data_IF_498320714513
#
_entry.id   IF_498320714513
#
_cell.length_a   1.000
_cell.length_b   1.000
_cell.length_c   1.000
_cell.angle_alpha   90.00
_cell.angle_beta   90.00
_cell.angle_gamma   90.00
#
_symmetry.space_group_name_H-M   'P 1'
#
loop_
_entity.id
_entity.type
_entity.pdbx_description
1 polymer ?
#
# COMPACT_ATOMS: atom_id res chain seq x y z
N UNK A 1 30.85 7.00 -13.39
CA UNK A 1 31.32 7.63 -12.44
C UNK A 1 30.98 6.89 -11.05
N UNK A 2 31.96 7.01 -10.32
CA UNK A 2 31.57 6.00 -8.91
C UNK A 2 30.67 6.78 -7.90
N UNK A 3 29.82 6.57 -7.75
CA UNK A 3 29.14 7.41 -6.43
C UNK A 3 29.64 7.56 -5.91
N UNK A 4 29.99 8.63 -5.33
CA UNK A 4 30.75 9.12 -3.66
C UNK A 4 29.62 8.66 -2.42
N UNK A 5 30.47 7.64 -1.70
CA UNK A 5 29.35 7.30 -0.97
C UNK A 5 28.97 8.51 -0.02
N UNK A 6 28.05 8.67 0.59
CA UNK A 6 27.90 9.78 1.01
C UNK A 6 28.31 9.80 2.56
N UNK A 7 29.07 10.27 3.33
CA UNK A 7 29.37 10.17 4.20
C UNK A 7 28.88 10.21 5.28
N UNK A 8 28.41 9.67 6.29
CA UNK A 8 27.37 9.42 7.22
C UNK A 8 27.69 10.30 8.30
N UNK A 9 26.22 11.40 8.67
CA UNK A 9 26.45 12.01 9.29
C UNK A 9 26.60 11.89 10.52
N UNK A 10 27.56 12.47 11.91
CA UNK A 10 27.49 11.87 12.76
C UNK A 10 26.91 13.04 13.49
N UNK A 11 25.82 12.97 14.27
CA UNK A 11 24.96 13.87 15.07
C UNK A 11 25.71 13.86 16.66
N UNK A 12 26.04 15.00 17.29
CA UNK A 12 26.54 15.37 18.35
C UNK A 12 25.23 16.08 19.26
N UNK A 13 25.27 15.21 20.72
CA UNK A 13 24.08 16.15 21.68
C UNK A 13 24.23 17.77 21.29
N UNK A 14 25.24 18.60 21.08
CA UNK A 14 25.44 20.25 21.17
C UNK A 14 24.62 19.96 19.61
N UNK A 15 24.79 19.59 18.25
CA UNK A 15 24.02 19.55 17.70
C UNK A 15 21.85 19.50 17.40
N UNK A 16 22.28 18.31 18.26
CA UNK A 16 20.60 17.73 18.12
C UNK A 16 20.31 18.81 19.15
N UNK A 17 20.64 19.48 20.70
CA UNK A 17 20.08 20.53 21.14
C UNK A 17 19.79 21.81 20.25
N UNK A 18 21.20 22.17 19.64
CA UNK A 18 21.05 23.03 18.49
C UNK A 18 19.33 23.24 17.82
N UNK A 19 19.25 22.21 17.10
CA UNK A 19 18.29 21.86 16.41
C UNK A 19 16.90 22.02 16.90
N UNK A 20 16.61 22.26 17.85
CA UNK A 20 15.57 22.02 18.60
C UNK A 20 15.03 23.18 18.39
N UNK A 21 13.40 23.84 18.39
CA UNK A 21 12.83 25.31 18.03
C UNK A 21 11.26 24.77 19.10
N UNK A 22 10.74 25.77 19.27
CA UNK A 22 9.37 25.42 19.44
C UNK A 22 8.52 25.48 18.60
N UNK A 23 7.46 24.78 18.12
CA UNK A 23 6.14 25.39 17.02
C UNK A 23 5.46 26.42 17.76
N UNK A 24 5.05 26.85 16.93
CA UNK A 24 3.49 28.00 17.36
C UNK A 24 2.46 26.86 18.30
N UNK A 25 2.67 26.09 18.57
CA UNK A 25 1.61 25.22 19.43
C UNK A 25 2.19 24.70 20.75
N UNK A 26 3.50 25.64 20.86
CA UNK A 26 4.41 25.12 22.31
C UNK A 26 4.84 24.21 22.31
N UNK A 27 4.89 23.45 21.05
CA UNK A 27 6.29 21.87 21.14
C UNK A 27 7.52 21.96 21.25
N UNK A 28 8.34 21.08 21.68
CA UNK A 28 9.32 21.26 21.65
C UNK A 28 9.45 19.96 20.03
N UNK A 29 10.04 20.96 19.23
CA UNK A 29 10.02 20.04 17.96
C UNK A 29 11.68 19.88 17.68
N UNK A 30 12.56 18.56 17.65
CA UNK A 30 13.43 18.30 17.09
C UNK A 30 13.79 18.17 15.66
N UNK A 31 14.22 18.43 14.73
CA UNK A 31 14.40 18.41 13.63
C UNK A 31 16.20 18.21 12.90
N UNK A 32 15.90 17.01 12.39
CA UNK A 32 17.43 16.45 11.93
C UNK A 32 16.76 15.59 10.56
N UNK A 33 16.02 16.32 9.58
CA UNK A 33 15.61 15.86 8.03
C UNK A 33 16.76 16.11 7.22
N UNK A 34 16.52 14.89 6.23
CA UNK A 34 17.89 15.21 5.41
C UNK A 34 18.95 15.53 5.61
N UNK A 35 19.60 15.03 6.50
CA UNK A 35 21.24 15.35 6.52
C UNK A 35 22.05 14.10 6.82
N UNK A 36 21.44 13.05 6.31
CA UNK A 36 22.26 11.75 6.06
C UNK A 36 22.52 10.93 6.72
N UNK A 37 21.65 10.79 7.84
CA UNK A 37 22.34 10.09 9.32
C UNK A 37 21.48 8.72 8.85
N UNK A 38 22.55 7.64 8.87
CA UNK A 38 22.88 6.24 8.44
C UNK A 38 22.58 4.89 9.60
N UNK A 39 22.81 5.53 10.92
CA UNK A 39 22.52 4.84 11.88
C UNK A 39 21.90 5.82 13.17
N UNK A 40 20.75 5.55 13.95
CA UNK A 40 20.49 6.34 14.91
C UNK A 40 20.62 6.64 15.83
N UNK A 41 21.43 7.88 16.15
CA UNK A 41 21.89 8.71 17.12
C UNK A 41 21.54 8.49 18.44
N UNK A 42 22.36 7.62 19.09
CA UNK A 42 21.78 7.32 20.15
C UNK A 42 21.47 8.03 21.48
N UNK A 43 22.25 9.40 21.30
CA UNK A 43 22.79 10.57 21.80
C UNK A 43 21.60 11.12 21.80
N UNK A 44 20.22 10.81 20.96
CA UNK A 44 18.83 11.65 20.97
C UNK A 44 17.85 10.98 22.23
N UNK A 45 18.31 9.80 22.89
CA UNK A 45 18.21 9.18 23.81
C UNK A 45 17.59 10.14 25.06
N UNK A 46 18.50 10.85 25.08
CA UNK A 46 18.99 11.99 26.16
C UNK A 46 17.88 12.87 26.53
N UNK A 47 16.96 13.75 24.85
CA UNK A 47 16.08 14.65 25.46
C UNK A 47 15.00 14.01 25.41
N UNK A 48 14.52 13.46 26.43
CA UNK A 48 13.52 12.83 26.59
C UNK A 48 12.25 13.83 26.61
N UNK A 49 12.33 15.34 26.55
CA UNK A 49 11.66 16.31 26.96
C UNK A 49 11.43 16.40 25.09
N UNK A 50 10.90 15.89 24.50
CA UNK A 50 10.95 16.03 23.06
C UNK A 50 9.69 15.87 22.73
N UNK A 51 8.39 16.93 21.94
CA UNK A 51 7.46 16.51 22.33
C UNK A 51 7.15 15.92 20.39
N UNK A 52 7.90 16.68 19.36
CA UNK A 52 8.00 16.36 18.10
C UNK A 52 9.69 15.81 17.36
N UNK A 53 9.76 14.35 16.65
CA UNK A 53 10.89 14.01 15.90
C UNK A 53 10.87 13.73 14.61
N UNK A 54 11.78 14.73 13.97
CA UNK A 54 11.73 14.93 12.60
C UNK A 54 12.80 14.19 12.01
N UNK A 55 12.97 12.97 12.24
CA UNK A 55 14.26 12.22 11.52
C UNK A 55 13.95 11.66 9.95
N UNK A 56 12.90 12.41 8.96
CA UNK A 56 12.78 11.97 7.43
C UNK A 56 13.94 12.42 7.17
N UNK A 57 13.56 11.17 5.74
CA UNK A 57 14.49 11.87 4.48
C UNK A 57 16.26 11.46 4.96
N UNK A 58 16.40 10.70 5.52
CA UNK A 58 17.71 9.73 6.35
C UNK A 58 17.63 8.31 5.67
N UNK A 59 18.94 7.66 6.36
CA UNK A 59 19.02 6.76 5.20
C UNK A 59 19.16 5.86 7.10
N UNK A 60 18.27 5.87 7.83
CA UNK A 60 18.41 4.83 9.06
C UNK A 60 17.31 3.40 9.20
N UNK A 61 18.15 2.70 9.03
CA UNK A 61 18.11 1.40 9.01
C UNK A 61 17.01 0.73 9.70
N UNK A 62 17.61 0.81 11.39
CA UNK A 62 16.95 0.08 12.37
C UNK A 62 16.67 1.64 13.39
N UNK A 63 15.36 1.73 14.40
CA UNK A 63 15.56 1.92 15.60
C UNK A 63 15.94 1.72 16.64
N UNK A 64 16.43 2.49 17.72
CA UNK A 64 17.21 1.44 18.91
C UNK A 64 16.09 1.28 19.73
N UNK A 65 16.11 0.08 20.78
CA UNK A 65 15.67 -0.67 21.46
C UNK A 65 14.96 0.20 22.62
N UNK A 66 15.31 1.59 22.47
CA UNK A 66 15.27 2.07 24.05
C UNK A 66 14.70 3.29 22.64
N UNK A 67 13.63 3.19 21.93
CA UNK A 67 12.74 4.41 21.60
C UNK A 67 11.78 5.23 22.29
N UNK A 68 11.29 3.74 22.74
CA UNK A 68 10.44 4.29 24.06
C UNK A 68 10.34 5.26 25.31
N UNK A 69 11.89 5.88 25.35
CA UNK A 69 12.08 6.83 26.30
C UNK A 69 11.91 8.13 25.64
N UNK A 70 11.74 8.56 24.76
CA UNK A 70 10.47 9.67 24.73
C UNK A 70 9.14 9.91 25.12
N UNK A 71 9.35 9.86 26.53
CA UNK A 71 7.91 9.94 27.07
C UNK A 71 7.16 10.82 26.55
N UNK A 72 7.39 12.05 26.15
CA UNK A 72 6.52 13.58 25.96
C UNK A 72 6.35 13.11 24.61
N UNK A 73 6.93 12.35 23.48
CA UNK A 73 6.89 12.77 22.33
C UNK A 73 5.44 12.30 21.67
N UNK A 74 4.51 13.18 20.94
CA UNK A 74 3.28 12.87 20.37
C UNK A 74 3.51 13.29 19.03
N UNK A 75 4.81 13.37 18.26
CA UNK A 75 4.85 13.43 17.04
C UNK A 75 6.03 12.63 15.86
N UNK A 76 6.05 11.55 15.63
CA UNK A 76 7.45 10.97 14.85
C UNK A 76 7.45 10.88 13.29
N UNK A 77 8.09 11.60 13.00
CA UNK A 77 8.35 11.27 10.98
C UNK A 77 10.01 10.50 11.32
N UNK A 78 9.35 9.40 10.56
CA UNK A 78 10.42 8.48 10.02
C UNK A 78 10.35 8.08 8.46
N UNK A 79 9.26 9.18 7.73
CA UNK A 79 9.49 8.87 6.46
C UNK A 79 10.59 8.87 5.45
N UNK A 80 10.62 8.86 4.38
CA UNK A 80 11.65 8.32 3.20
C UNK A 80 13.26 7.99 4.29
N UNK A 81 13.04 6.72 4.87
CA UNK A 81 14.54 5.94 5.50
C UNK A 81 14.46 4.73 4.82
N UNK A 82 15.08 3.51 5.74
CA UNK A 82 15.73 2.50 5.05
C UNK A 82 14.95 1.42 6.28
N UNK A 83 14.21 1.47 7.40
CA UNK A 83 13.72 0.90 8.33
C UNK A 83 13.04 -0.28 8.08
N UNK A 84 13.12 -1.32 8.13
CA UNK A 84 13.52 -2.87 7.94
C UNK A 84 12.58 -3.19 8.74
N UNK A 85 12.04 -2.70 10.24
CA UNK A 85 11.42 -3.43 11.13
C UNK A 85 11.35 -2.25 12.34
N UNK A 86 10.13 -2.13 12.92
CA UNK A 86 10.45 -1.63 14.73
C UNK A 86 10.30 -2.56 15.59
N UNK A 87 11.48 -1.52 16.79
CA UNK A 87 11.54 -2.08 18.42
C UNK A 87 9.88 -2.45 18.71
N UNK A 88 9.91 -3.33 19.97
CA UNK A 88 8.94 -3.44 20.77
C UNK A 88 8.55 -2.58 21.48
N UNK A 89 9.66 -1.65 21.86
CA UNK A 89 9.67 0.08 22.40
C UNK A 89 8.96 0.67 21.76
N UNK A 90 8.60 1.11 20.45
CA UNK A 90 7.46 1.57 19.97
C UNK A 90 6.49 1.84 21.08
N UNK A 91 6.28 0.93 21.14
CA UNK A 91 4.86 0.58 21.92
C UNK A 91 4.60 1.72 23.25
N UNK A 92 5.64 1.69 23.76
CA UNK A 92 5.72 2.39 25.05
C UNK A 92 5.75 4.28 24.77
N UNK A 93 5.57 4.88 23.28
CA UNK A 93 5.43 5.99 23.13
C UNK A 93 3.68 5.89 23.55
N UNK A 94 3.18 5.82 24.01
CA UNK A 94 1.57 5.86 24.72
C UNK A 94 1.14 7.53 24.21
N UNK A 95 1.63 8.65 24.83
CA UNK A 95 1.31 9.84 23.95
C UNK A 95 1.71 10.35 22.17
N UNK A 96 1.82 9.03 21.62
CA UNK A 96 2.18 9.65 20.34
C UNK A 96 0.51 9.25 19.78
N UNK A 97 0.60 11.06 18.58
CA UNK A 97 -0.82 10.49 18.01
C UNK A 97 -0.83 11.05 16.82
N UNK A 98 0.59 10.93 16.09
CA UNK A 98 1.19 11.11 14.83
C UNK A 98 2.79 10.03 14.54
N UNK A 99 1.90 8.98 13.63
CA UNK A 99 3.77 8.53 13.09
C UNK A 99 3.02 8.39 11.71
N UNK A 100 4.49 8.53 11.40
CA UNK A 100 4.61 8.48 9.66
C UNK A 100 6.06 7.45 9.25
N UNK A 101 6.01 6.47 8.59
CA UNK A 101 6.62 5.47 8.08
C UNK A 101 6.54 5.53 7.37
N UNK A 102 6.13 6.22 6.30
CA UNK A 102 5.85 5.96 4.71
C UNK A 102 6.99 5.89 4.27
N UNK A 103 7.37 5.27 2.52
CA UNK A 103 8.49 5.12 2.46
C UNK A 103 9.87 4.26 3.04
N UNK A 104 9.17 3.73 3.92
CA UNK A 104 11.08 2.55 4.12
C UNK A 104 10.61 1.43 3.51
N UNK A 105 11.49 0.24 4.10
CA UNK A 105 11.36 -1.39 3.95
C UNK A 105 10.42 -1.94 4.63
N UNK A 106 9.86 -1.81 5.54
CA UNK A 106 9.50 -2.70 6.22
C UNK A 106 8.00 -3.67 6.12
N UNK A 107 8.28 -4.88 6.36
CA UNK A 107 7.73 -6.03 5.91
C UNK A 107 6.51 -5.91 6.95
N UNK A 108 5.46 -6.76 7.07
CA UNK A 108 4.45 -7.31 8.01
C UNK A 108 4.90 -7.54 9.58
N UNK A 109 6.14 -9.07 9.05
CA UNK A 109 7.21 -9.61 10.41
C UNK A 109 7.64 -8.06 11.12
N UNK A 110 8.19 -6.92 10.62
CA UNK A 110 8.82 -6.00 10.83
C UNK A 110 8.03 -5.24 11.63
N UNK A 111 6.74 -5.33 11.55
CA UNK A 111 6.12 -4.52 12.74
C UNK A 111 5.68 -5.19 14.01
N UNK A 112 5.69 -4.96 15.07
CA UNK A 112 5.53 -5.22 16.56
C UNK A 112 4.31 -5.50 16.65
N UNK A 113 3.95 -6.41 17.52
CA UNK A 113 2.44 -6.24 18.49
C UNK A 113 2.19 -5.05 18.85
N UNK A 114 3.25 -4.61 19.64
CA UNK A 114 3.12 -3.69 21.02
C UNK A 114 2.74 -2.27 19.91
N UNK A 115 2.86 -2.03 18.60
CA UNK A 115 2.17 -0.94 17.52
C UNK A 115 1.06 -0.67 18.27
N UNK A 116 -0.14 -1.82 18.52
CA UNK A 116 -1.66 -1.59 19.47
C UNK A 116 -1.77 -0.71 20.45
N UNK A 117 -0.30 -0.90 21.12
CA UNK A 117 -0.49 -0.10 22.55
C UNK A 117 -0.39 1.35 21.92
N UNK A 118 -0.24 1.76 21.45
CA UNK A 118 -0.94 3.52 20.68
C UNK A 118 -1.77 4.19 20.37
N UNK A 119 -2.69 4.10 21.79
CA UNK A 119 -4.05 4.02 21.30
C UNK A 119 -4.18 5.28 21.64
N UNK A 120 -3.19 6.53 21.72
CA UNK A 120 -3.79 8.22 21.53
C UNK A 120 -3.13 7.86 20.03
N UNK A 121 -2.75 7.17 19.31
CA UNK A 121 -2.87 7.64 17.94
C UNK A 121 -3.91 7.50 16.74
N UNK A 122 -3.81 9.24 16.88
CA UNK A 122 -4.93 9.14 15.33
C UNK A 122 -4.34 9.54 13.66
N UNK A 123 -3.10 9.73 13.53
CA UNK A 123 -2.80 9.18 11.94
C UNK A 123 -1.63 8.19 11.84
N UNK A 124 -1.49 7.67 11.56
CA UNK A 124 -0.63 6.38 10.85
C UNK A 124 -0.19 6.38 9.30
N UNK A 125 0.63 6.48 9.10
CA UNK A 125 1.28 6.82 7.48
C UNK A 125 1.92 5.31 7.14
N UNK A 126 1.74 4.18 6.79
CA UNK A 126 2.15 3.03 6.20
C UNK A 126 2.52 2.96 4.87
N UNK A 127 2.23 3.88 3.96
CA UNK A 127 2.56 3.57 2.41
C UNK A 127 4.20 3.42 1.91
N UNK A 128 4.38 2.64 1.11
CA UNK A 128 5.60 2.88 0.30
C UNK A 128 6.18 1.94 1.21
N UNK A 129 5.50 0.59 1.28
CA UNK A 129 6.33 -0.35 2.00
C UNK A 129 6.17 -1.67 1.44
N UNK A 130 6.56 -2.72 2.14
CA UNK A 130 6.39 -4.02 1.42
C UNK A 130 5.67 -5.39 2.80
N UNK A 131 4.21 -4.32 3.06
CA UNK A 131 3.45 -4.63 3.72
C UNK A 131 2.16 -5.65 3.17
N UNK A 132 1.76 -6.87 3.56
CA UNK A 132 0.81 -7.74 2.88
C UNK A 132 -0.13 -7.78 3.94
N UNK A 133 0.59 -7.66 5.70
CA UNK A 133 -1.02 -7.57 6.11
C UNK A 133 -0.39 -6.60 7.55
N UNK A 134 -1.24 -6.53 8.47
CA UNK A 134 -0.76 -5.65 9.58
C UNK A 134 -0.89 -6.49 11.23
N UNK A 135 -0.44 -6.59 11.94
CA UNK A 135 -0.78 -7.06 13.03
C UNK A 135 -2.49 -6.85 13.53
N UNK A 136 -2.66 -7.80 14.72
CA UNK A 136 -4.30 -8.35 14.96
C UNK A 136 -4.32 -7.23 16.08
N UNK A 137 -3.50 -6.89 17.20
CA UNK A 137 -2.77 -5.76 17.74
C UNK A 137 -3.53 -4.32 17.35
N UNK A 138 -3.27 -3.92 16.45
CA UNK A 138 -3.72 -2.79 15.88
C UNK A 138 -4.93 -2.77 15.94
N UNK A 139 -5.75 -3.67 16.12
CA UNK A 139 -7.53 -3.69 16.55
C UNK A 139 -7.30 -2.81 17.51
N UNK A 140 -6.86 -2.84 18.27
CA UNK A 140 -7.30 -1.28 20.05
C UNK A 140 -6.69 0.10 19.61
N UNK A 141 -6.41 0.26 18.29
CA UNK A 141 -6.28 2.00 18.05
C UNK A 141 -7.26 2.64 18.10
N UNK A 142 -7.97 2.50 19.08
CA UNK A 142 -9.18 3.29 18.96
C UNK A 142 -9.48 4.91 18.76
N UNK A 143 -8.63 5.28 18.84
CA UNK A 143 -8.17 7.23 18.30
C UNK A 143 -8.04 7.07 16.88
N UNK A 144 -7.69 6.08 15.88
CA UNK A 144 -7.05 6.16 14.78
C UNK A 144 -8.10 6.86 13.93
N UNK A 145 -7.66 7.44 13.25
CA UNK A 145 -8.61 8.70 12.37
C UNK A 145 -7.91 8.67 10.82
N UNK A 146 -6.83 8.02 11.05
CA UNK A 146 -6.44 8.22 9.29
C UNK A 146 -5.16 7.07 9.15
N UNK A 147 -5.51 6.23 8.53
CA UNK A 147 -4.67 5.29 7.78
C UNK A 147 -4.02 5.25 6.65
N UNK A 148 -2.74 5.27 6.20
CA UNK A 148 -2.13 5.25 5.15
C UNK A 148 -1.28 3.98 4.51
N UNK A 149 -2.28 3.12 3.84
CA UNK A 149 -1.56 1.74 3.37
C UNK A 149 -1.35 1.53 1.99
N UNK A 150 -1.52 2.81 1.57
CA UNK A 150 -1.35 3.33 -0.60
C UNK A 150 0.12 2.29 -0.81
N UNK A 151 0.51 1.97 -2.09
CA UNK A 151 1.78 1.28 -2.54
C UNK A 151 2.51 0.16 -1.40
N UNK A 152 1.59 -0.47 -1.24
CA UNK A 152 1.83 -1.94 -0.39
C UNK A 152 1.75 -3.70 -1.08
N UNK A 153 1.92 -4.13 -0.54
CA UNK A 153 1.27 -5.74 -1.27
C UNK A 153 0.28 -6.09 -0.52
N UNK A 154 -0.47 -5.65 0.02
CA UNK A 154 -2.04 -6.26 0.65
C UNK A 154 -2.68 -6.40 -0.49
N UNK A 155 -3.24 -8.13 -0.38
CA UNK A 155 -4.15 -8.45 -1.19
C UNK A 155 -5.43 -8.71 -0.54
N UNK A 156 -5.71 -8.95 0.72
CA UNK A 156 -7.00 -8.51 1.93
C UNK A 156 -6.14 -8.00 2.49
N UNK A 157 -7.45 -7.15 3.43
CA UNK A 157 -7.18 -6.34 4.61
C UNK A 157 -7.61 -7.31 5.65
N UNK A 158 -6.68 -6.92 6.67
CA UNK A 158 -7.03 -7.41 8.32
C UNK A 158 -8.84 -6.72 8.77
N UNK A 159 -9.39 -7.83 9.33
CA UNK A 159 -10.82 -7.48 9.11
C UNK A 159 -11.41 -6.16 10.24
N UNK A 160 -10.07 -6.01 11.12
CA UNK A 160 -9.80 -4.76 11.96
C UNK A 160 -9.96 -3.74 11.65
N UNK A 161 -9.37 -3.55 10.33
CA UNK A 161 -9.30 -1.91 9.69
C UNK A 161 -10.65 -1.81 9.27
N UNK A 162 -11.84 -2.55 9.16
CA UNK A 162 -12.81 -1.78 8.88
C UNK A 162 -13.82 -1.88 9.96
N UNK A 163 -13.44 -2.30 11.38
CA UNK A 163 -14.49 -1.94 12.50
C UNK A 163 -13.96 -1.03 13.65
N UNK A 164 -12.78 -0.47 12.76
CA UNK A 164 -11.80 0.93 13.90
C UNK A 164 -13.02 1.91 13.74
N UNK A 165 -13.21 2.09 15.22
CA UNK A 165 -14.53 3.25 15.38
C UNK A 165 -14.09 4.58 15.13
N UNK A 166 -13.31 5.16 14.92
CA UNK A 166 -13.07 6.84 14.71
C UNK A 166 -12.20 6.66 13.47
N UNK A 167 -11.64 5.61 12.93
CA UNK A 167 -11.28 5.45 11.50
C UNK A 167 -12.35 6.37 10.01
N UNK A 168 -11.53 7.67 9.91
CA UNK A 168 -12.23 8.51 8.50
C UNK A 168 -11.74 8.27 7.39
N UNK A 169 -10.64 8.34 7.45
CA UNK A 169 -9.48 7.89 6.15
C UNK A 169 -8.72 7.39 5.90
N UNK A 170 -9.23 6.21 4.70
CA UNK A 170 -8.20 5.30 4.43
C UNK A 170 -7.74 5.26 3.11
N UNK A 171 -5.96 5.20 2.98
CA UNK A 171 -5.56 5.37 1.65
C UNK A 171 -5.20 3.73 1.29
N UNK A 172 -5.50 2.67 0.94
CA UNK A 172 -5.20 1.92 0.51
C UNK A 172 -4.66 1.52 -1.06
N UNK A 173 -4.50 2.73 -1.82
CA UNK A 173 -4.46 2.97 -3.31
C UNK A 173 -3.31 2.24 -3.42
N UNK A 174 -2.82 1.34 -4.93
CA UNK A 174 -1.89 0.47 -5.69
C UNK A 174 -1.58 -0.11 -4.68
N UNK A 175 -2.44 -1.41 -3.67
CA UNK A 175 -2.11 -2.40 -3.52
C UNK A 175 -2.55 -3.82 -4.44
N UNK A 176 -2.25 -4.92 -4.22
CA UNK A 176 -3.23 -5.76 -4.97
C UNK A 176 -4.48 -6.47 -4.40
N UNK A 177 -5.06 -5.40 -4.03
CA UNK A 177 -6.20 -5.53 -3.63
C UNK A 177 -7.32 -6.93 -4.39
N UNK A 178 -7.44 -8.21 -4.06
CA UNK A 178 -8.57 -8.86 -4.71
C UNK A 178 -10.33 -8.62 -4.25
N UNK A 179 -10.51 -7.98 -2.86
CA UNK A 179 -11.75 -7.34 -2.77
C UNK A 179 -12.25 -6.30 -3.72
N UNK A 180 -11.94 -5.62 -4.23
CA UNK A 180 -12.23 -4.49 -5.51
C UNK A 180 -12.60 -5.23 -6.84
N UNK A 181 -12.75 -6.06 -7.00
CA UNK A 181 -13.21 -6.48 -8.33
C UNK A 181 -14.79 -7.11 -8.90
N UNK A 182 -15.59 -7.23 -7.42
CA UNK A 182 -17.09 -6.87 -7.43
C UNK A 182 -17.78 -5.57 -7.40
N UNK A 183 -17.03 -4.45 -7.18
CA UNK A 183 -17.85 -3.16 -7.19
C UNK A 183 -16.96 -2.38 -8.22
N UNK A 184 -16.38 -2.44 -9.13
CA UNK A 184 -16.30 -1.58 -10.69
C UNK A 184 -16.77 -2.03 -11.60
N UNK A 185 -18.19 -1.71 -11.61
CA UNK A 185 -19.04 -1.47 -12.21
C UNK A 185 -19.65 -0.20 -11.77
N UNK A 186 -19.18 1.28 -11.14
CA UNK A 186 -19.53 2.19 -12.15
C UNK A 186 -18.64 3.42 -11.41
N UNK A 187 -17.68 3.23 -12.64
CA UNK A 187 -17.53 4.69 -13.11
C UNK A 187 -16.93 4.87 -14.55
N UNK A 188 -17.59 5.06 -15.59
CA UNK A 188 -17.49 5.31 -16.69
C UNK A 188 -16.08 5.84 -17.23
N UNK A 189 -15.09 4.88 -17.96
CA UNK A 189 -14.64 5.13 -18.51
C UNK A 189 -15.00 3.96 -19.76
N UNK A 190 -15.24 4.57 -20.93
CA UNK A 190 -15.62 3.95 -22.35
C UNK A 190 -14.52 2.93 -22.64
N UNK A 191 -14.05 1.74 -21.83
CA UNK A 191 -13.44 0.69 -23.04
C UNK A 191 -14.63 -0.03 -23.27
N UNK A 192 -14.50 0.08 -24.59
CA UNK A 192 -14.92 -0.77 -25.79
C UNK A 192 -14.48 -1.93 -25.45
N UNK A 193 -15.20 -3.47 -25.21
CA UNK A 193 -14.30 -4.64 -25.16
C UNK A 193 -13.83 -5.24 -26.52
N UNK A 194 -12.21 -4.94 -26.46
CA UNK A 194 -12.03 -5.58 -27.95
C UNK A 194 -11.71 -7.06 -27.69
N UNK A 195 -12.76 -7.63 -27.88
CA UNK A 195 -13.09 -9.14 -28.53
C UNK A 195 -11.41 -8.93 -29.36
N UNK A 196 -10.38 -9.81 -28.82
CA UNK A 196 -9.34 -10.31 -29.72
C UNK A 196 -9.53 -11.90 -30.28
N UNK A 197 -10.01 -11.90 -31.40
CA UNK A 197 -10.28 -13.24 -31.98
C UNK A 197 -8.51 -13.52 -32.74
N UNK A 198 -8.09 -14.95 -32.53
CA UNK A 198 -7.08 -15.38 -32.58
C UNK A 198 -7.40 -16.47 -33.83
N UNK A 199 -6.72 -16.23 -35.28
CA UNK A 199 -7.17 -17.48 -36.30
C UNK A 199 -5.64 -18.43 -35.72
N UNK A 200 -6.18 -19.57 -35.09
CA UNK A 200 -5.85 -20.54 -34.72
C UNK A 200 -5.02 -21.91 -35.79
N UNK A 201 -4.42 -22.52 -36.34
CA UNK A 201 -4.53 -23.60 -37.43
C UNK A 201 -5.25 -24.56 -36.77
N UNK A 202 -5.95 -25.52 -37.75
CA UNK A 202 -6.13 -26.52 -37.30
C UNK A 202 -5.28 -27.57 -36.07
N UNK A 203 -3.74 -27.66 -36.59
CA UNK A 203 -3.03 -28.32 -36.40
C UNK A 203 -2.64 -27.93 -34.70
N UNK A 204 -2.91 -27.25 -34.05
CA UNK A 204 -2.86 -26.20 -33.14
C UNK A 204 -3.72 -26.42 -32.03
N UNK A 205 -4.68 -27.22 -32.07
CA UNK A 205 -6.02 -27.40 -31.58
C UNK A 205 -6.32 -29.00 -31.06
N UNK A 206 -5.86 -29.50 -29.72
CA UNK A 206 -6.15 -30.42 -29.73
C UNK A 206 -7.79 -31.35 -30.67
N UNK A 207 -7.62 -32.39 -30.31
CA UNK A 207 -8.65 -33.12 -31.31
C UNK A 207 -9.91 -33.17 -30.57
N UNK A 208 -10.20 -33.17 -29.53
CA UNK A 208 -11.50 -32.93 -28.73
C UNK A 208 -12.46 -31.69 -28.89
N UNK A 209 -11.33 -30.36 -28.78
CA UNK A 209 -11.94 -28.88 -29.25
C UNK A 209 -12.24 -29.27 -30.67
N UNK A 210 -11.21 -29.29 -31.69
CA UNK A 210 -11.48 -29.55 -32.96
C UNK A 210 -13.25 -30.40 -33.41
N UNK A 211 -13.40 -31.19 -32.90
CA UNK A 211 -14.41 -31.60 -32.76
C UNK A 211 -15.88 -30.95 -32.39
N UNK A 212 -15.53 -30.16 -31.18
CA UNK A 212 -16.36 -29.47 -30.56
C UNK A 212 -16.25 -28.26 -32.22
N UNK A 213 -15.53 -27.48 -32.38
CA UNK A 213 -15.62 -26.42 -33.69
C UNK A 213 -16.53 -27.00 -34.69
N UNK A 214 -16.00 -28.47 -35.07
CA UNK A 214 -16.98 -28.53 -36.73
C UNK A 214 -18.08 -28.69 -36.23
N UNK A 215 -18.87 -29.24 -35.18
CA UNK A 215 -19.94 -29.27 -34.49
C UNK A 215 -21.12 -27.62 -34.81
N UNK A 216 -20.41 -27.06 -33.67
CA UNK A 216 -20.69 -25.59 -34.11
C UNK A 216 -20.82 -25.38 -35.38
N UNK A 217 -19.69 -25.97 -36.30
CA UNK A 217 -19.79 -24.94 -37.92
C UNK A 217 -21.11 -25.64 -38.62
N UNK A 218 -21.22 -26.88 -38.31
CA UNK A 218 -22.43 -27.70 -39.14
C UNK A 218 -23.68 -27.08 -38.40
N UNK A 219 -24.20 -26.52 -37.13
CA UNK A 219 -25.21 -25.78 -36.67
C UNK A 219 -25.44 -25.28 -36.99
N UNK A 220 -24.46 -23.75 -37.34
CA UNK A 220 -24.34 -22.64 -38.19
C UNK A 220 -24.73 -22.89 -39.28
N UNK A 221 -24.68 -23.51 -40.47
CA UNK A 221 -24.97 -23.95 -41.45
C UNK A 221 -26.12 -24.07 -42.03
N UNK A 222 -27.19 -24.82 -40.97
CA UNK A 222 -28.40 -25.15 -41.28
C UNK A 222 -29.69 -24.01 -40.84
N UNK A 223 -28.78 -22.87 -39.60
CA UNK A 223 -29.83 -22.30 -39.61
C UNK A 223 -30.23 -21.28 -40.05
N UNK A 224 -29.66 -21.11 -41.54
CA UNK A 224 -30.31 -20.09 -42.79
C UNK A 224 -31.22 -20.30 -43.71
N UNK A 225 -32.33 -20.61 -43.38
CA UNK A 225 -33.33 -20.47 -44.37
C UNK A 225 -34.95 -19.87 -43.82
N UNK A 226 -34.99 -18.05 -43.78
CA UNK A 226 -35.91 -17.67 -43.70
C UNK A 226 -35.66 -16.04 -44.81
N UNK A 227 -36.47 -15.40 -45.23
CA UNK A 227 -36.71 -14.48 -46.26
C UNK A 227 -36.15 -13.17 -45.59
N UNK A 228 -36.23 -11.81 -46.40
CA UNK A 228 -36.22 -11.76 -47.65
C UNK A 228 -35.81 -10.38 -48.32
N UNK A 229 -34.75 -10.05 -48.76
CA UNK A 229 -34.88 -8.90 -49.44
C UNK A 229 -35.05 -7.22 -48.94
N UNK A 230 -34.00 -6.60 -48.75
CA UNK A 230 -33.97 -5.22 -48.58
C UNK A 230 -32.93 -4.41 -47.78
N UNK A 231 -31.94 -4.31 -48.93
CA UNK A 231 -30.73 -2.90 -48.73
C UNK A 231 -30.00 -3.22 -47.66
N UNK A 232 -28.59 -3.17 -47.16
CA UNK A 232 -27.74 -2.50 -46.33
C UNK A 232 -26.88 -3.24 -45.80
N UNK A 233 -25.99 -3.59 -46.10
CA UNK A 233 -24.33 -3.76 -45.24
C UNK A 233 -24.10 -4.66 -44.53
N UNK A 234 -23.43 -5.93 -44.84
CA UNK A 234 -22.51 -7.05 -44.12
C UNK A 234 -22.50 -6.92 -42.72
N UNK A 235 -23.59 -7.61 -42.06
CA UNK A 235 -23.73 -7.54 -40.60
C UNK A 235 -24.27 -8.90 -40.06
N UNK A 236 -24.35 -9.72 -40.61
CA UNK A 236 -25.13 -11.08 -39.90
C UNK A 236 -24.22 -12.30 -40.12
N UNK A 237 -22.81 -11.96 -40.51
CA UNK A 237 -22.07 -13.09 -40.28
C UNK A 237 -20.68 -13.03 -38.71
N UNK A 238 -20.83 -11.27 -38.41
CA UNK A 238 -20.28 -11.03 -37.46
C UNK A 238 -20.80 -11.17 -35.63
N UNK A 239 -22.29 -11.66 -36.19
CA UNK A 239 -23.11 -11.90 -34.80
C UNK A 239 -23.31 -13.30 -34.44
N UNK A 240 -23.05 -14.29 -35.44
CA UNK A 240 -22.92 -15.82 -35.05
C UNK A 240 -21.22 -15.76 -34.48
N UNK A 241 -19.87 -15.42 -34.53
CA UNK A 241 -19.27 -15.82 -33.69
C UNK A 241 -19.52 -14.76 -32.36
N UNK A 242 -20.52 -14.78 -31.98
CA UNK A 242 -20.61 -13.84 -30.61
C UNK A 242 -21.08 -15.31 -30.03
N UNK A 243 -21.28 -16.23 -29.90
CA UNK A 243 -21.94 -17.60 -28.86
C UNK A 243 -20.62 -18.38 -29.08
N UNK A 244 -19.90 -18.42 -28.83
CA UNK A 244 -18.66 -19.81 -29.08
C UNK A 244 -17.22 -19.22 -28.54
N UNK A 245 -17.16 -18.19 -26.94
CA UNK A 245 -17.03 -19.04 -25.91
C UNK A 245 -17.99 -18.45 -24.79
N UNK A 246 -19.32 -17.97 -24.50
CA UNK A 246 -19.89 -17.89 -23.03
C UNK A 246 -19.87 -19.22 -22.99
N UNK A 247 -19.34 -19.28 -21.82
CA UNK A 247 -19.16 -20.87 -20.73
C UNK A 247 -17.63 -21.54 -21.73
N UNK A 248 -16.62 -21.74 -21.56
CA UNK A 248 -16.91 -22.71 -20.09
C UNK A 248 -18.28 -23.22 -19.29
#
# INVERSE_FOLDING_TARGET
MPKKRAKATKVTLKIAKKAIRMTPDGHRRLTLCNIGITIFPKCLLKLTNVDELDLSRNMIQKLPADIGKFSSLQWLDLHSNKLESLPESIGNLTGLTYLNLCNNRLTSAGLPSTLGCLTSLRSLNLGMNRLDTLPTSMAALDSLQELGLFDNLFITLPEFVNILPNLTKLNTKRNPLTYMSEDREDMKEKSKAKETVYLVHESSVCTTHLKTCEVHRQRCLRGGRGGGRGEGGTNSVQYQIRMICRLF
#
